data_IF_586331973861
#
_entry.id   IF_586331973861
#
_cell.length_a   1.000
_cell.length_b   1.000
_cell.length_c   1.000
_cell.angle_alpha   90.00
_cell.angle_beta   90.00
_cell.angle_gamma   90.00
#
_symmetry.space_group_name_H-M   'P 1'
#
loop_
_entity.id
_entity.type
_entity.pdbx_description
1 polymer ?
#
# COMPACT_ATOMS: atom_id res chain seq x y z
N UNK A 1 10.80 5.34 28.38
CA UNK A 1 10.14 4.34 29.31
C UNK A 1 8.76 3.93 27.95
N UNK A 2 9.19 2.44 27.50
CA UNK A 2 7.70 2.30 26.12
C UNK A 2 6.41 1.96 27.00
N UNK A 3 5.48 2.55 27.11
CA UNK A 3 4.31 2.47 27.39
C UNK A 3 3.55 1.14 26.99
N UNK A 4 4.13 0.37 27.59
CA UNK A 4 3.48 -1.25 27.26
C UNK A 4 2.01 -0.93 27.03
N UNK A 5 1.29 -1.71 25.58
CA UNK A 5 -0.29 -1.93 25.57
C UNK A 5 -0.65 -2.92 26.57
N UNK A 6 -1.54 -2.38 27.33
CA UNK A 6 -2.22 -3.00 28.72
C UNK A 6 -3.30 -4.02 28.49
N UNK A 7 -3.47 -4.51 27.25
CA UNK A 7 -4.37 -5.92 27.15
C UNK A 7 -3.39 -7.03 26.70
N UNK A 8 -3.25 -7.93 27.19
CA UNK A 8 -2.42 -9.26 27.33
C UNK A 8 -2.76 -10.17 26.27
N UNK A 9 -4.45 -9.85 26.25
CA UNK A 9 -4.87 -10.75 25.13
C UNK A 9 -5.02 -9.90 23.17
N UNK A 10 -4.37 -8.66 23.34
CA UNK A 10 -3.78 -8.52 21.79
C UNK A 10 -2.33 -9.22 21.81
N UNK A 11 -2.40 -9.83 20.68
CA UNK A 11 -1.04 -10.78 19.76
C UNK A 11 -1.12 -10.05 18.25
N UNK A 12 0.13 -9.44 17.98
CA UNK A 12 0.76 -9.16 17.12
C UNK A 12 1.63 -10.46 15.97
N UNK A 13 1.22 -10.68 14.67
CA UNK A 13 2.30 -11.89 14.62
C UNK A 13 2.74 -11.34 13.06
N UNK A 14 4.02 -11.55 12.47
CA UNK A 14 4.63 -11.01 11.58
C UNK A 14 4.68 -12.36 10.58
N UNK A 15 4.30 -12.13 9.35
CA UNK A 15 5.06 -13.46 8.64
C UNK A 15 6.08 -12.73 7.21
N UNK A 16 6.41 -13.57 6.51
CA UNK A 16 7.82 -13.08 5.96
C UNK A 16 8.23 -11.68 4.54
N UNK A 17 6.53 -10.88 4.42
CA UNK A 17 6.70 -10.36 3.42
C UNK A 17 7.00 -9.03 3.90
N UNK A 18 7.21 -8.66 4.75
CA UNK A 18 7.59 -6.91 5.63
C UNK A 18 7.68 -7.14 7.26
N UNK A 19 8.76 -7.78 7.64
CA UNK A 19 8.97 -8.00 9.21
C UNK A 19 9.40 -6.48 9.72
N UNK A 20 10.22 -5.53 8.80
CA UNK A 20 10.70 -4.50 9.28
C UNK A 20 9.31 -3.30 9.31
N UNK A 21 8.84 -3.40 8.90
CA UNK A 21 7.59 -3.07 9.07
C UNK A 21 6.55 -3.64 10.18
N UNK A 22 6.46 -4.89 10.59
CA UNK A 22 5.62 -5.33 11.18
C UNK A 22 6.04 -5.47 12.97
N UNK A 23 7.65 -4.98 12.68
CA UNK A 23 8.31 -4.74 14.11
C UNK A 23 8.06 -3.39 14.34
N UNK A 24 7.92 -2.15 13.51
CA UNK A 24 7.71 -1.11 13.90
C UNK A 24 6.29 -0.82 14.34
N UNK A 25 5.63 -1.47 13.68
CA UNK A 25 3.90 -1.47 13.83
C UNK A 25 3.78 -1.95 15.94
N UNK A 26 4.55 -3.32 16.12
CA UNK A 26 4.46 -4.17 17.16
C UNK A 26 4.74 -2.67 18.69
N UNK A 27 5.73 -2.35 18.04
CA UNK A 27 6.59 -1.54 18.56
C UNK A 27 5.85 0.12 18.80
N UNK A 28 5.03 0.50 18.43
CA UNK A 28 4.22 1.66 18.21
C UNK A 28 2.94 1.38 19.02
N UNK A 29 2.74 0.06 18.37
CA UNK A 29 1.38 -0.69 19.81
C UNK A 29 1.80 -0.74 20.66
N UNK A 30 3.30 -1.06 21.42
CA UNK A 30 3.06 -0.89 22.65
C UNK A 30 3.30 -2.55 23.05
N UNK A 31 3.35 -3.43 22.20
CA UNK A 31 3.47 -5.05 22.23
C UNK A 31 4.93 -5.78 21.80
N UNK A 32 5.34 -6.96 22.25
CA UNK A 32 5.96 -7.27 20.89
C UNK A 32 5.56 -8.57 20.34
N UNK A 33 6.09 -8.65 18.80
CA UNK A 33 5.70 -9.49 18.23
C UNK A 33 5.79 -11.06 18.74
N UNK A 34 4.30 -11.78 18.49
CA UNK A 34 4.16 -13.04 18.83
C UNK A 34 5.21 -13.92 17.87
N UNK A 35 5.65 -14.93 19.33
CA UNK A 35 6.52 -16.03 18.35
C UNK A 35 5.70 -16.76 17.70
N UNK A 36 6.52 -16.88 16.39
CA UNK A 36 6.55 -18.17 15.10
C UNK A 36 7.58 -18.56 14.52
N UNK A 37 7.23 -19.37 14.03
CA UNK A 37 8.38 -19.75 12.85
C UNK A 37 7.37 -19.68 11.56
N UNK A 38 8.00 -19.33 10.25
CA UNK A 38 7.64 -19.86 8.65
C UNK A 38 8.92 -19.88 8.16
N UNK A 39 8.62 -21.17 7.61
CA UNK A 39 9.71 -21.60 7.09
C UNK A 39 9.16 -22.42 5.79
N UNK A 40 10.14 -22.57 4.51
CA UNK A 40 9.79 -23.67 3.57
C UNK A 40 10.83 -24.55 3.64
N UNK A 41 9.89 -25.79 3.26
CA UNK A 41 10.33 -27.46 3.66
C UNK A 41 11.14 -27.26 1.94
N UNK A 42 12.80 -28.16 1.56
CA UNK A 42 13.26 -28.60 0.11
C UNK A 42 12.28 -28.53 -0.83
N UNK A 43 11.31 -29.14 -0.77
CA UNK A 43 10.44 -29.20 -2.14
C UNK A 43 9.24 -27.36 -2.35
N UNK A 44 9.41 -26.64 -1.57
CA UNK A 44 9.17 -25.71 -1.16
C UNK A 44 7.53 -25.23 -0.65
N UNK A 45 7.02 -26.46 0.29
CA UNK A 45 5.54 -26.34 1.14
C UNK A 45 6.30 -25.64 2.35
N UNK A 46 5.57 -24.69 2.75
CA UNK A 46 5.21 -23.20 3.97
C UNK A 46 4.92 -24.75 5.06
N UNK A 47 5.88 -24.62 6.17
CA UNK A 47 5.60 -24.87 7.44
C UNK A 47 5.28 -23.78 8.20
N UNK A 48 3.75 -23.72 8.80
CA UNK A 48 4.35 -22.45 10.05
C UNK A 48 3.69 -22.82 11.65
N UNK A 49 4.74 -22.46 12.89
CA UNK A 49 4.64 -22.87 14.20
C UNK A 49 4.17 -21.48 14.46
N UNK A 50 3.17 -22.13 15.58
CA UNK A 50 2.99 -20.74 16.52
C UNK A 50 3.18 -21.56 17.66
N UNK A 51 4.59 -20.22 18.36
CA UNK A 51 5.16 -21.09 19.88
C UNK A 51 4.88 -20.94 20.99
N UNK A 52 3.59 -19.55 20.96
CA UNK A 52 2.91 -19.69 22.03
C UNK A 52 1.85 -19.77 22.16
N UNK A 53 1.23 -19.68 23.16
CA UNK A 53 -0.31 -19.95 23.60
C UNK A 53 -1.15 -18.42 23.33
N UNK A 54 -2.18 -18.23 22.44
CA UNK A 54 -2.87 -18.09 21.88
C UNK A 54 -4.81 -18.41 21.87
N UNK A 55 -4.83 -18.66 22.66
CA UNK A 55 -6.44 -19.32 23.23
C UNK A 55 -6.54 -18.25 23.32
N UNK A 56 -7.50 -17.68 22.74
CA UNK A 56 -8.84 -16.64 23.21
C UNK A 56 -8.54 -15.37 23.12
N UNK A 57 -6.77 -15.19 22.24
CA UNK A 57 -6.46 -13.71 21.93
C UNK A 57 -7.31 -13.61 21.22
N UNK A 58 -7.08 -12.10 20.66
CA UNK A 58 -7.06 -10.97 19.68
C UNK A 58 -5.90 -10.89 18.58
N UNK A 59 -5.90 -11.52 17.62
CA UNK A 59 -4.67 -11.67 17.15
C UNK A 59 -4.76 -10.94 16.00
N UNK A 60 -3.75 -10.38 15.24
CA UNK A 60 -2.92 -9.57 14.29
C UNK A 60 -2.41 -9.90 13.61
N UNK A 61 -2.84 -10.60 12.56
CA UNK A 61 -1.60 -10.36 11.57
C UNK A 61 -1.15 -9.91 10.15
N UNK A 62 0.23 -9.21 10.42
CA UNK A 62 0.96 -8.64 9.46
C UNK A 62 1.67 -9.58 8.16
N UNK A 63 0.69 -8.87 7.03
CA UNK A 63 1.24 -9.67 5.95
C UNK A 63 0.61 -8.81 4.75
N UNK A 64 1.44 -8.34 3.89
CA UNK A 64 1.69 -7.61 2.23
C UNK A 64 1.48 -9.33 2.04
N UNK A 65 0.97 -9.05 0.46
CA UNK A 65 0.75 -9.89 -0.53
C UNK A 65 1.64 -9.74 -1.52
N UNK A 66 2.55 -9.03 -1.26
CA UNK A 66 4.04 -8.70 -2.12
C UNK A 66 4.67 -9.66 -2.67
N UNK A 67 5.71 -9.45 -3.91
CA UNK A 67 6.67 -10.70 -4.46
C UNK A 67 7.15 -11.22 -3.06
N UNK A 68 7.46 -12.35 -2.83
CA UNK A 68 6.58 -13.64 -4.26
C UNK A 68 5.26 -14.02 -3.45
N UNK A 69 4.24 -13.50 -4.43
CA UNK A 69 2.77 -13.03 -4.08
C UNK A 69 2.20 -14.60 -3.55
N UNK A 70 2.28 -15.59 -4.16
CA UNK A 70 1.89 -16.96 -3.95
C UNK A 70 2.37 -17.42 -2.69
N UNK A 71 3.65 -17.22 -2.58
CA UNK A 71 4.18 -17.78 -1.07
C UNK A 71 3.35 -17.05 -0.04
N UNK A 72 3.57 -15.74 -0.13
CA UNK A 72 3.11 -14.79 0.56
C UNK A 72 1.69 -14.89 1.33
N UNK A 73 0.84 -15.02 0.38
CA UNK A 73 -0.59 -15.36 0.37
C UNK A 73 -0.98 -16.86 0.66
N UNK A 74 0.11 -18.01 0.46
CA UNK A 74 -0.16 -19.21 1.14
C UNK A 74 0.06 -19.05 2.78
N UNK A 75 1.19 -18.45 3.17
CA UNK A 75 1.92 -18.37 4.46
C UNK A 75 0.69 -17.62 4.93
N UNK A 76 0.03 -16.65 4.79
CA UNK A 76 -1.30 -16.06 5.53
C UNK A 76 -2.46 -17.34 5.19
N UNK A 77 -2.68 -17.97 4.27
CA UNK A 77 -3.84 -19.00 4.86
C UNK A 77 -3.47 -19.79 5.32
N UNK A 78 -1.94 -20.38 5.41
CA UNK A 78 -1.99 -21.60 6.92
C UNK A 78 -1.60 -20.88 8.21
N UNK A 79 -1.05 -19.58 8.30
CA UNK A 79 -0.66 -18.96 9.59
C UNK A 79 -2.61 -18.69 9.99
N UNK A 80 -3.79 -18.50 9.48
CA UNK A 80 -4.60 -17.81 9.51
C UNK A 80 -5.14 -19.39 10.34
N UNK A 81 -5.26 -20.43 9.06
CA UNK A 81 -5.58 -21.99 9.71
C UNK A 81 -5.19 -22.32 11.14
N UNK A 82 -4.14 -22.16 11.04
CA UNK A 82 -3.06 -22.69 12.58
C UNK A 82 -3.94 -21.88 13.48
N UNK A 83 -3.80 -20.51 13.32
CA UNK A 83 -4.53 -19.59 14.72
C UNK A 83 -5.59 -19.88 15.01
N UNK A 84 -6.31 -20.50 14.11
CA UNK A 84 -8.19 -20.96 13.99
C UNK A 84 -8.15 -21.94 15.03
N UNK A 85 -7.55 -23.23 14.52
CA UNK A 85 -7.60 -24.43 15.04
C UNK A 85 -6.56 -24.32 16.83
N UNK A 86 -5.61 -23.26 16.94
CA UNK A 86 -5.28 -22.93 18.43
C UNK A 86 -6.13 -22.20 19.01
N UNK A 87 -7.66 -21.72 18.46
CA UNK A 87 -8.53 -21.30 19.46
C UNK A 87 -8.45 -20.16 19.60
N UNK A 88 -7.95 -19.18 18.58
CA UNK A 88 -7.98 -17.37 18.86
C UNK A 88 -9.30 -17.00 18.73
N UNK A 89 -9.50 -16.30 19.67
CA UNK A 89 -10.88 -15.39 19.52
C UNK A 89 -11.10 -14.83 18.38
N UNK A 90 -10.08 -14.12 17.81
CA UNK A 90 -10.63 -13.43 16.47
C UNK A 90 -9.28 -13.54 15.68
N UNK A 91 -9.14 -13.13 13.87
CA UNK A 91 -8.19 -13.23 13.81
C UNK A 91 -8.35 -11.99 12.50
N UNK A 92 -7.67 -10.75 12.95
CA UNK A 92 -7.53 -10.36 12.06
C UNK A 92 -6.14 -9.94 11.02
N UNK A 93 -6.97 -9.63 9.91
CA UNK A 93 -5.57 -9.39 8.80
C UNK A 93 -5.25 -7.93 8.63
N UNK A 94 -3.66 -7.98 8.77
CA UNK A 94 -3.17 -6.39 8.59
C UNK A 94 -2.34 -6.58 7.39
N UNK A 95 -3.12 -5.89 5.68
CA UNK A 95 -2.55 -6.26 4.71
C UNK A 95 -2.20 -5.29 4.36
N UNK A 96 -1.18 -4.39 4.92
CA UNK A 96 -1.07 -3.42 3.83
C UNK A 96 -0.41 -3.06 2.06
N UNK A 97 -0.07 -4.28 1.77
CA UNK A 97 -0.07 -4.26 0.20
C UNK A 97 -1.11 -5.33 -0.39
N UNK A 98 -2.21 -5.39 -0.87
CA UNK A 98 -3.21 -6.18 -1.28
C UNK A 98 -2.80 -6.85 -3.04
N UNK A 99 -2.02 -7.76 -2.74
CA UNK A 99 -1.76 -7.99 -4.16
C UNK A 99 -3.19 -9.24 -5.21
N UNK A 100 -2.69 -8.50 -6.25
CA UNK A 100 -3.80 -9.76 -7.19
C UNK A 100 -4.82 -8.12 -7.33
N UNK A 101 -5.00 -7.25 -7.04
CA UNK A 101 -5.80 -6.03 -6.76
C UNK A 101 -6.21 -5.48 -8.00
N UNK A 102 -4.99 -5.88 -8.83
CA UNK A 102 -5.24 -4.98 -10.44
C UNK A 102 -5.99 -6.16 -11.29
N UNK A 103 -6.85 -7.24 -10.41
CA UNK A 103 -7.23 -8.05 -11.50
C UNK A 103 -8.77 -7.87 -10.34
N UNK A 104 -9.56 -7.36 -10.52
CA UNK A 104 -10.69 -6.71 -9.47
C UNK A 104 -11.91 -6.91 -10.31
N UNK A 105 -11.82 -6.88 -11.59
CA UNK A 105 -13.20 -7.21 -12.45
C UNK A 105 -12.30 -7.66 -14.12
N UNK A 106 -13.69 -8.51 -14.47
CA UNK A 106 -13.13 -9.23 -16.24
C UNK A 106 -12.95 -7.80 -16.68
N UNK A 107 -11.53 -7.51 -17.14
CA UNK A 107 -11.13 -6.50 -18.49
C UNK A 107 -11.52 -7.16 -20.00
N UNK A 108 -11.56 -8.74 -20.02
CA UNK A 108 -11.54 -9.33 -21.44
C UNK A 108 -12.53 -10.80 -21.29
N UNK A 109 -13.35 -11.24 -22.15
CA UNK A 109 -13.63 -12.44 -21.60
C UNK A 109 -12.91 -13.49 -21.35
N UNK A 110 -13.55 -14.13 -20.55
CA UNK A 110 -12.93 -15.47 -19.58
C UNK A 110 -11.63 -14.97 -18.98
N UNK A 111 -11.69 -14.10 -18.27
CA UNK A 111 -11.00 -13.75 -17.29
C UNK A 111 -11.24 -14.18 -15.75
N UNK A 112 -10.20 -14.49 -14.88
CA UNK A 112 -10.62 -14.36 -13.64
C UNK A 112 -11.17 -12.95 -13.29
N UNK A 113 -11.61 -13.23 -11.83
CA UNK A 113 -11.52 -11.52 -10.90
C UNK A 113 -10.77 -12.57 -9.55
N UNK A 114 -9.35 -12.65 -9.59
CA UNK A 114 -8.58 -13.24 -8.52
C UNK A 114 -8.21 -12.35 -7.41
N UNK A 115 -9.01 -11.00 -7.86
CA UNK A 115 -8.77 -10.25 -6.57
C UNK A 115 -9.97 -10.78 -5.30
N UNK A 116 -10.93 -11.24 -6.20
CA UNK A 116 -12.39 -11.90 -5.07
C UNK A 116 -12.21 -13.31 -4.97
N UNK A 117 -11.17 -13.97 -5.45
CA UNK A 117 -10.67 -15.42 -4.71
C UNK A 117 -9.89 -15.09 -4.01
N UNK A 118 -9.12 -14.07 -4.16
CA UNK A 118 -8.14 -14.43 -2.74
C UNK A 118 -9.20 -13.66 -1.70
N UNK A 119 -10.13 -13.22 -1.43
CA UNK A 119 -11.05 -12.66 -0.37
C UNK A 119 -12.00 -13.98 0.04
N UNK A 120 -12.17 -14.39 -0.81
CA UNK A 120 -12.99 -16.44 -0.48
C UNK A 120 -12.23 -17.13 -0.04
N UNK A 121 -10.55 -16.84 -0.26
CA UNK A 121 -9.27 -17.76 0.32
C UNK A 121 -9.14 -17.36 1.83
N UNK A 122 -9.52 -15.78 1.81
CA UNK A 122 -8.48 -15.15 3.10
C UNK A 122 -10.11 -15.74 4.09
N UNK A 123 -11.27 -15.13 3.73
CA UNK A 123 -11.99 -15.49 4.28
C UNK A 123 -13.05 -17.32 4.93
N UNK A 124 -12.57 -18.13 3.95
CA UNK A 124 -12.77 -19.07 3.99
C UNK A 124 -11.47 -20.09 5.26
N UNK A 125 -10.43 -19.43 4.91
CA UNK A 125 -9.35 -19.44 5.80
C UNK A 125 -10.11 -19.71 7.66
N UNK A 126 -10.40 -18.26 7.57
CA UNK A 126 -11.14 -17.88 8.71
C UNK A 126 -11.01 -16.47 9.63
N UNK A 127 -10.53 -15.41 8.66
CA UNK A 127 -10.11 -14.44 9.01
C UNK A 127 -11.77 -13.24 9.43
N UNK A 128 -11.47 -12.94 10.44
CA UNK A 128 -12.45 -12.27 10.89
C UNK A 128 -12.75 -10.74 10.69
N UNK A 129 -11.94 -10.01 10.20
CA UNK A 129 -11.84 -8.56 9.44
C UNK A 129 -10.32 -8.68 8.72
N UNK A 130 -10.41 -7.69 7.66
CA UNK A 130 -9.36 -7.03 7.06
C UNK A 130 -9.16 -5.39 7.15
N UNK A 131 -7.45 -5.50 7.61
CA UNK A 131 -7.09 -4.17 7.57
C UNK A 131 -5.87 -3.56 6.35
N UNK A 132 -6.06 -3.05 5.60
CA UNK A 132 -5.70 -2.98 4.52
C UNK A 132 -5.50 -1.24 3.78
N UNK A 133 -4.31 -0.86 2.93
CA UNK A 133 -4.32 0.40 2.56
C UNK A 133 -4.24 0.30 1.10
N UNK A 134 -4.79 1.64 1.06
CA UNK A 134 -5.18 1.99 -0.82
C UNK A 134 -5.00 0.77 -1.49
N UNK A 135 -6.41 -0.02 -1.63
CA UNK A 135 -6.66 -1.00 -2.42
C UNK A 135 -7.22 -0.11 -3.57
N UNK A 136 -6.65 -1.33 -4.76
CA UNK A 136 -6.39 -0.58 -6.33
C UNK A 136 -7.69 0.06 -6.70
N UNK A 137 -8.74 -0.73 -6.38
CA UNK A 137 -10.43 -0.62 -6.27
C UNK A 137 -11.19 -0.77 -4.92
N UNK A 138 -11.70 0.48 -5.23
CA UNK A 138 -12.23 0.44 -3.33
C UNK A 138 -13.43 -0.49 -2.97
N UNK A 139 -13.93 -1.07 -4.61
CA UNK A 139 -15.11 -1.70 -4.69
C UNK A 139 -14.60 -3.20 -3.74
N UNK A 140 -13.29 -3.31 -3.94
CA UNK A 140 -12.77 -5.19 -3.42
C UNK A 140 -13.48 -5.01 -1.72
N UNK A 141 -13.87 -4.05 -0.99
CA UNK A 141 -13.96 -4.37 -0.23
C UNK A 141 -15.56 -4.43 0.18
N UNK A 142 -16.21 -4.98 -0.97
CA UNK A 142 -17.32 -5.68 -1.55
C UNK A 142 -16.89 -6.84 -1.46
N UNK A 143 -15.87 -7.32 -2.09
CA UNK A 143 -15.46 -8.88 -2.03
C UNK A 143 -15.94 -9.61 -1.08
N UNK A 144 -15.89 -8.83 -0.09
CA UNK A 144 -15.43 -9.65 1.74
C UNK A 144 -16.98 -9.42 2.44
N UNK A 145 -17.54 -10.14 2.65
CA UNK A 145 -19.08 -10.36 3.78
C UNK A 145 -18.34 -9.96 5.33
N UNK A 146 -17.07 -10.45 5.76
CA UNK A 146 -16.16 -9.59 6.90
C UNK A 146 -15.75 -8.06 6.61
N UNK A 147 -15.95 -7.20 8.25
CA UNK A 147 -15.52 -5.77 8.07
C UNK A 147 -14.37 -5.75 7.29
N UNK A 148 -14.18 -4.72 6.64
CA UNK A 148 -12.99 -4.13 5.85
C UNK A 148 -12.77 -2.89 6.65
N UNK A 149 -11.42 -2.34 7.10
CA UNK A 149 -10.98 -0.62 7.50
C UNK A 149 -10.12 -0.85 6.25
N UNK A 150 -10.44 -0.36 5.49
CA UNK A 150 -9.57 0.69 4.17
C UNK A 150 -9.39 1.61 4.41
N UNK A 151 -7.93 1.88 4.79
CA UNK A 151 -6.85 2.62 5.11
C UNK A 151 -6.33 3.67 3.65
N UNK A 152 -6.26 5.05 4.23
CA UNK A 152 -5.91 6.09 2.84
C UNK A 152 -4.65 6.23 3.39
N UNK A 153 -3.33 6.65 2.12
CA UNK A 153 -1.79 6.93 2.48
C UNK A 153 -1.85 8.27 1.70
N UNK A 154 -3.04 8.40 1.01
CA UNK A 154 -2.65 9.99 1.11
C UNK A 154 -2.33 11.04 1.79
N UNK A 155 -3.10 10.93 2.64
CA UNK A 155 -2.53 12.37 4.04
C UNK A 155 -1.15 11.61 4.23
N UNK A 156 -0.68 10.95 4.29
CA UNK A 156 1.10 11.02 4.68
C UNK A 156 1.66 10.80 4.14
N UNK A 157 1.53 10.84 2.18
CA UNK A 157 2.28 11.51 1.29
C UNK A 157 1.84 13.27 0.97
N UNK A 158 0.86 13.32 1.50
CA UNK A 158 0.04 15.08 1.75
C UNK A 158 1.05 15.69 2.71
N UNK A 159 1.33 15.00 4.02
CA UNK A 159 2.06 15.42 5.23
C UNK A 159 3.80 15.75 4.72
N UNK A 160 4.13 15.07 3.84
CA UNK A 160 5.35 15.23 3.45
C UNK A 160 5.87 16.08 2.56
N UNK A 161 4.87 16.46 1.22
CA UNK A 161 4.94 17.43 0.45
C UNK A 161 4.84 18.86 1.13
N UNK A 162 3.68 18.97 2.36
CA UNK A 162 3.54 20.15 3.26
C UNK A 162 4.45 20.23 3.63
N UNK A 163 5.54 19.82 4.30
CA UNK A 163 6.99 19.43 5.03
C UNK A 163 7.90 20.20 4.21
N UNK A 164 7.86 19.45 2.97
CA UNK A 164 9.53 19.96 1.79
C UNK A 164 8.12 21.39 1.12
N UNK A 165 7.49 22.18 1.74
CA UNK A 165 6.80 23.12 1.28
C UNK A 165 6.14 23.17 -0.52
N UNK A 166 6.16 21.56 -1.03
CA UNK A 166 5.47 21.87 -2.09
C UNK A 166 4.32 21.73 -1.62
N UNK A 167 3.42 23.25 -2.01
CA UNK A 167 2.12 23.17 -1.80
C UNK A 167 1.56 24.24 -2.37
N UNK A 168 0.23 24.75 -2.83
CA UNK A 168 -0.06 25.98 -2.64
C UNK A 168 -0.46 26.14 -4.68
N UNK A 169 -0.73 27.43 -4.96
CA UNK A 169 -0.60 28.02 -6.34
C UNK A 169 0.09 27.31 -7.69
N UNK A 170 1.56 27.51 -7.49
CA UNK A 170 2.70 26.65 -7.88
C UNK A 170 2.21 25.55 -8.27
N UNK A 171 2.31 25.03 -7.23
CA UNK A 171 1.83 22.93 -7.58
C UNK A 171 0.65 22.68 -8.25
N UNK A 172 1.04 21.37 -9.38
CA UNK A 172 -0.09 20.76 -9.64
C UNK A 172 -0.07 19.47 -9.19
N UNK A 173 -0.83 18.51 -9.21
CA UNK A 173 -1.29 17.16 -8.68
C UNK A 173 -1.77 16.49 -10.01
N UNK A 174 -0.45 15.79 -10.74
CA UNK A 174 -0.71 14.84 -12.05
C UNK A 174 -1.39 13.44 -11.80
N UNK A 175 -2.32 13.25 -12.52
CA UNK A 175 -2.91 11.73 -12.65
C UNK A 175 -2.06 10.91 -13.70
N UNK A 176 -1.37 10.10 -13.57
CA UNK A 176 -0.70 9.72 -14.91
C UNK A 176 -1.57 9.03 -15.95
N UNK A 177 -2.35 8.70 -15.40
CA UNK A 177 -3.77 8.08 -16.34
C UNK A 177 -5.69 9.05 -15.87
N UNK A 178 -6.68 8.03 -16.42
CA UNK A 178 -7.82 8.87 -16.19
C UNK A 178 -7.89 7.56 -14.74
N UNK A 179 -7.96 6.82 -14.36
CA UNK A 179 -8.26 5.44 -13.64
C UNK A 179 -8.21 6.81 -12.08
N UNK A 180 -6.83 7.12 -12.17
CA UNK A 180 -6.19 7.71 -10.78
C UNK A 180 -6.77 9.23 -10.72
N UNK A 181 -7.18 9.86 -10.72
CA UNK A 181 -7.94 11.24 -11.13
C UNK A 181 -8.45 11.83 -9.94
N UNK A 182 -9.26 10.45 -8.88
CA UNK A 182 -9.94 10.67 -7.87
C UNK A 182 -8.89 10.60 -6.84
N UNK A 183 -7.78 9.98 -6.77
CA UNK A 183 -6.75 10.06 -5.93
C UNK A 183 -5.91 11.58 -6.18
N UNK A 184 -5.42 11.83 -7.35
CA UNK A 184 -4.87 13.21 -7.17
C UNK A 184 -5.63 14.38 -6.99
N UNK A 185 -7.24 14.40 -7.14
CA UNK A 185 -7.94 15.46 -6.52
C UNK A 185 -7.65 15.36 -5.45
N UNK A 186 -8.12 14.27 -4.57
CA UNK A 186 -8.05 14.01 -2.84
C UNK A 186 -6.66 14.53 -2.85
N UNK A 187 -5.19 14.26 -3.04
CA UNK A 187 -4.33 14.90 -3.18
C UNK A 187 -3.78 16.47 -2.95
N UNK A 188 -4.81 16.88 -4.41
CA UNK A 188 -4.71 18.23 -4.21
C UNK A 188 -5.04 19.07 -3.07
N UNK A 189 -6.52 18.51 -2.71
CA UNK A 189 -7.07 19.32 -2.00
C UNK A 189 -6.37 19.74 -0.63
N UNK A 190 -5.49 18.01 0.03
CA UNK A 190 -4.61 18.88 0.54
C UNK A 190 -3.37 19.79 0.37
N UNK A 191 -2.69 19.60 -0.73
CA UNK A 191 -1.88 20.35 -0.86
C UNK A 191 -2.24 21.97 -1.62
N UNK A 192 -3.63 22.29 -1.48
CA UNK A 192 -4.23 22.87 -1.91
C UNK A 192 -3.39 23.90 -3.48
N UNK A 193 -4.12 22.82 -4.24
CA UNK A 193 -2.72 22.61 -5.87
C UNK A 193 -3.71 22.65 -6.82
N UNK A 194 -3.65 22.73 -7.88
CA UNK A 194 -4.40 22.51 -9.20
C UNK A 194 -3.81 21.04 -9.40
N UNK A 195 -5.20 20.66 -10.73
CA UNK A 195 -4.67 19.24 -11.12
C UNK A 195 -4.44 19.18 -12.51
N UNK A 196 -3.62 18.40 -13.05
CA UNK A 196 -3.50 17.83 -14.15
C UNK A 196 -3.52 16.37 -14.45
N UNK A 197 -4.01 15.94 -15.49
CA UNK A 197 -4.20 14.59 -16.18
C UNK A 197 -3.70 14.27 -17.74
N UNK A 198 -2.64 13.19 -17.47
CA UNK A 198 -2.14 12.37 -18.56
C UNK A 198 -2.99 12.02 -19.29
N UNK A 199 -3.77 12.23 -20.71
CA UNK A 199 -4.30 11.34 -21.51
C UNK A 199 -3.47 10.70 -22.62
N UNK A 200 -3.23 9.08 -21.90
CA UNK A 200 -2.57 8.59 -22.86
C UNK A 200 -3.27 8.42 -23.98
N UNK A 201 -3.08 8.06 -25.11
CA UNK A 201 -3.78 7.63 -26.25
C UNK A 201 -2.87 6.64 -27.20
N UNK A 202 -2.94 5.67 -27.55
CA UNK A 202 -2.72 4.64 -28.19
C UNK A 202 -3.20 4.63 -29.65
N UNK A 203 -2.68 5.23 -30.66
CA UNK A 203 -4.00 5.43 -31.62
C UNK A 203 -3.76 3.89 -32.44
N UNK A 204 -2.71 3.60 -32.24
CA UNK A 204 -2.84 1.56 -33.16
C UNK A 204 -1.53 0.98 -32.38
N UNK A 205 -1.63 -0.81 -32.52
CA UNK A 205 -0.74 -1.51 -31.95
C UNK A 205 1.13 -1.12 -32.78
N UNK A 206 2.04 -0.82 -31.78
CA UNK A 206 3.13 -0.70 -32.15
C UNK A 206 3.25 1.06 -32.97
N UNK A 207 2.38 2.07 -32.23
CA UNK A 207 2.80 3.33 -32.75
C UNK A 207 3.07 3.53 -30.84
N UNK A 208 3.77 4.85 -31.44
CA UNK A 208 4.33 5.66 -29.92
C UNK A 208 3.07 6.15 -29.37
N UNK A 209 3.38 6.01 -27.79
CA UNK A 209 2.03 6.75 -27.00
C UNK A 209 2.32 8.19 -27.33
N UNK A 210 1.07 8.37 -27.68
CA UNK A 210 1.03 10.28 -27.61
C UNK A 210 0.10 10.47 -26.46
N UNK A 211 1.37 11.77 -25.63
CA UNK A 211 0.73 12.07 -23.90
C UNK A 211 0.21 13.47 -24.39
N UNK A 212 -1.08 13.38 -24.48
CA UNK A 212 -1.82 14.91 -24.31
C UNK A 212 -1.33 15.27 -22.62
N UNK A 213 -1.31 16.47 -22.09
CA UNK A 213 -1.46 17.29 -20.59
C UNK A 213 -2.65 18.09 -20.80
N UNK A 214 -3.95 17.55 -19.77
CA UNK A 214 -5.23 18.26 -19.41
C UNK A 214 -4.76 19.21 -18.43
N UNK A 215 -4.73 20.54 -18.46
CA UNK A 215 -4.06 20.77 -17.33
C UNK A 215 -3.08 22.29 -17.55
N UNK A 216 -2.76 23.06 -16.78
CA UNK A 216 -1.75 23.61 -17.13
C UNK A 216 -0.70 23.21 -16.01
N UNK A 217 1.09 22.91 -17.05
CA UNK A 217 1.78 22.52 -15.71
C UNK A 217 3.15 23.24 -16.31
N UNK A 218 3.01 24.05 -17.21
CA UNK A 218 4.02 25.20 -17.57
C UNK A 218 4.42 26.08 -16.17
N UNK A 219 5.80 26.09 -15.94
CA UNK A 219 6.43 26.93 -14.62
C UNK A 219 6.18 26.56 -13.35
N UNK A 220 5.32 25.10 -12.96
CA UNK A 220 5.00 24.94 -12.22
C UNK A 220 5.52 23.19 -11.71
N UNK A 221 5.19 23.52 -10.41
CA UNK A 221 6.04 22.14 -9.45
C UNK A 221 4.94 21.16 -9.74
N UNK A 222 5.26 19.91 -10.32
CA UNK A 222 4.19 18.44 -10.95
C UNK A 222 4.63 17.64 -9.89
N UNK A 223 3.25 17.20 -9.02
CA UNK A 223 3.34 16.19 -8.34
C UNK A 223 2.20 14.68 -8.77
N UNK A 224 3.06 13.44 -9.40
CA UNK A 224 2.53 12.71 -9.91
C UNK A 224 1.62 12.08 -8.83
N UNK A 225 0.83 11.19 -8.40
CA UNK A 225 0.34 10.43 -7.39
C UNK A 225 -0.35 8.96 -8.19
N UNK A 226 0.49 7.99 -7.70
CA UNK A 226 -0.92 6.83 -7.96
C UNK A 226 -0.97 5.88 -6.99
N UNK A 227 -1.42 4.95 -7.03
CA UNK A 227 -1.69 3.99 -5.52
C UNK A 227 -0.65 2.93 -5.91
N UNK A 228 0.23 2.56 -6.41
CA UNK A 228 1.55 1.62 -7.14
C UNK A 228 2.30 1.73 -8.10
N UNK A 229 3.44 1.83 -7.95
CA UNK A 229 4.17 1.79 -9.29
C UNK A 229 4.99 0.58 -9.28
N UNK A 230 4.81 -0.29 -10.18
CA UNK A 230 5.07 -1.94 -10.98
C UNK A 230 6.70 -1.39 -11.60
N UNK A 231 6.78 -1.46 -12.94
CA UNK A 231 7.52 -1.33 -13.92
C UNK A 231 8.08 -0.22 -14.36
N UNK A 232 7.19 1.14 -13.21
CA UNK A 232 7.74 2.62 -13.96
C UNK A 232 7.24 3.25 -15.29
N UNK A 233 7.11 2.06 -16.23
CA UNK A 233 6.97 2.80 -17.52
C UNK A 233 6.01 4.25 -17.72
N UNK A 234 5.05 3.92 -16.89
CA UNK A 234 3.97 5.01 -17.18
C UNK A 234 4.17 6.33 -16.11
N UNK A 235 5.08 6.06 -14.80
CA UNK A 235 5.25 7.25 -14.09
C UNK A 235 5.99 7.80 -14.68
N UNK A 236 7.34 7.33 -15.53
CA UNK A 236 8.49 7.81 -15.99
C UNK A 236 8.25 9.13 -17.51
N UNK A 237 7.19 8.24 -18.21
CA UNK A 237 6.77 8.79 -19.20
C UNK A 237 5.86 10.18 -19.10
N UNK A 238 5.24 9.89 -18.31
CA UNK A 238 4.72 10.85 -17.67
C UNK A 238 5.52 12.14 -17.26
N UNK A 239 6.37 12.13 -16.15
CA UNK A 239 7.41 12.48 -15.80
C UNK A 239 8.09 13.36 -17.04
N UNK A 240 8.65 12.57 -17.83
CA UNK A 240 9.48 13.32 -19.14
C UNK A 240 8.70 14.54 -19.96
N UNK A 241 7.13 14.05 -20.37
CA UNK A 241 6.49 14.82 -21.06
C UNK A 241 6.19 15.94 -20.01
N UNK A 242 5.95 15.98 -18.87
CA UNK A 242 5.63 17.53 -18.01
C UNK A 242 6.65 18.35 -18.00
N UNK A 243 8.14 17.70 -17.80
CA UNK A 243 9.03 18.54 -18.00
C UNK A 243 9.34 19.34 -19.20
N UNK A 244 8.71 18.54 -20.14
CA UNK A 244 9.42 19.03 -21.88
C UNK A 244 7.76 19.83 -22.23
N UNK A 245 6.76 19.84 -21.20
CA UNK A 245 5.72 20.75 -21.34
C UNK A 245 6.07 22.16 -20.22
N UNK A 246 7.24 22.16 -19.99
CA UNK A 246 7.42 23.37 -18.79
C UNK A 246 7.50 23.54 -17.12
N UNK A 247 6.92 22.22 -16.66
CA UNK A 247 7.04 22.01 -15.71
C UNK A 247 8.61 22.03 -14.82
N UNK A 248 8.78 22.84 -13.68
CA UNK A 248 10.05 23.30 -13.07
C UNK A 248 10.25 22.40 -12.49
N UNK A 249 9.59 21.09 -11.89
CA UNK A 249 10.31 20.27 -11.08
C UNK A 249 9.16 19.25 -11.34
N UNK A 250 9.16 17.86 -11.09
CA UNK A 250 9.06 16.29 -11.08
C UNK A 250 8.82 16.03 -10.16
N UNK A 251 8.17 15.42 -9.39
CA UNK A 251 8.25 14.92 -7.86
C UNK A 251 6.84 13.57 -8.49
N UNK A 252 6.86 12.40 -8.30
CA UNK A 252 5.98 11.10 -7.91
C UNK A 252 6.20 10.47 -6.99
N UNK A 253 4.99 10.18 -6.45
CA UNK A 253 4.63 9.77 -5.50
C UNK A 253 3.46 8.20 -5.60
N UNK A 254 3.80 7.21 -4.52
CA UNK A 254 2.34 6.33 -4.49
C UNK A 254 2.60 5.72 -3.41
N UNK A 255 1.61 4.91 -3.25
CA UNK A 255 1.42 4.09 -1.57
C UNK A 255 2.40 2.48 -1.64
N UNK A 256 1.87 2.08 -3.30
CA UNK A 256 3.09 0.53 -2.92
C UNK A 256 4.16 0.76 -3.79
N UNK A 257 5.09 0.59 -3.58
CA UNK A 257 6.49 1.00 -4.72
C UNK A 257 6.57 -1.01 -4.66
N UNK A 258 5.76 -1.40 -5.67
CA UNK A 258 6.53 -2.98 -6.23
C UNK A 258 7.43 -2.90 -6.49
N UNK A 259 7.99 -1.65 -7.67
CA UNK A 259 9.08 -1.71 -8.24
C UNK A 259 9.37 -2.59 -9.11
N UNK A 260 8.96 -3.53 -9.96
CA UNK A 260 9.54 -4.92 -10.30
C UNK A 260 10.64 -4.17 -12.02
N UNK A 261 10.89 -5.29 -12.31
CA UNK A 261 11.84 -4.77 -13.85
C UNK A 261 12.87 -3.98 -13.36
N UNK A 262 12.44 -3.52 -14.99
CA UNK A 262 13.50 -1.93 -15.08
C UNK A 262 13.18 -0.64 -13.99
N UNK A 263 12.43 -0.85 -13.25
CA UNK A 263 11.91 0.67 -12.58
C UNK A 263 12.48 0.96 -11.84
N UNK A 264 13.69 0.76 -11.29
CA UNK A 264 14.76 1.47 -10.61
C UNK A 264 15.40 2.48 -11.14
N UNK A 265 16.14 1.59 -12.23
CA UNK A 265 16.79 2.18 -14.25
C UNK A 265 15.74 3.15 -14.51
N UNK A 266 14.38 3.05 -14.64
CA UNK A 266 13.47 4.04 -15.33
C UNK A 266 13.74 5.36 -14.13
N UNK A 267 13.16 4.93 -13.12
CA UNK A 267 13.10 6.06 -11.99
C UNK A 267 14.62 6.85 -12.61
N UNK A 268 15.61 6.42 -12.38
CA UNK A 268 17.49 7.08 -12.20
C UNK A 268 17.36 7.89 -13.40
N UNK A 269 16.95 6.65 -14.64
CA UNK A 269 17.10 8.16 -15.59
C UNK A 269 15.79 8.85 -16.18
N UNK A 270 14.88 9.16 -15.90
CA UNK A 270 13.81 9.79 -15.92
C UNK A 270 14.00 11.09 -15.34
N UNK A 271 13.04 12.23 -15.46
CA UNK A 271 13.22 13.09 -14.96
C UNK A 271 12.61 13.32 -13.57
N UNK A 272 12.09 12.54 -12.90
CA UNK A 272 11.71 12.58 -11.74
C UNK A 272 12.62 13.27 -10.31
N UNK A 273 12.83 13.90 -9.75
CA UNK A 273 13.51 14.09 -8.94
C UNK A 273 13.25 13.50 -7.68
N UNK A 274 12.88 13.14 -6.94
CA UNK A 274 12.08 12.61 -5.98
C UNK A 274 10.87 11.32 -6.34
N UNK A 275 10.75 10.49 -5.93
CA UNK A 275 9.56 9.27 -5.39
C UNK A 275 9.60 9.34 -4.25
N UNK A 276 8.49 9.85 -3.69
CA UNK A 276 7.85 9.47 -2.72
C UNK A 276 7.35 8.07 -2.67
N UNK A 277 7.45 7.31 -1.84
CA UNK A 277 6.68 6.05 -1.08
C UNK A 277 6.39 5.68 -0.31
N UNK A 278 5.05 4.76 0.27
CA UNK A 278 5.51 4.37 1.60
C UNK A 278 6.17 2.83 1.59
N UNK A 279 6.41 2.02 2.97
CA UNK A 279 6.87 1.26 3.55
C UNK A 279 5.69 0.14 3.57
N UNK A 280 4.88 0.23 3.42
CA UNK A 280 3.60 -0.61 2.91
C UNK A 280 4.35 -1.94 2.30
N UNK A 281 5.47 -2.16 0.99
CA UNK A 281 6.29 -3.26 0.46
C UNK A 281 7.83 -3.09 1.05
N UNK A 282 8.52 -4.66 1.48
CA UNK A 282 9.64 -4.37 2.05
C UNK A 282 10.64 -3.92 0.62
N UNK A 283 11.14 -3.10 0.92
CA UNK A 283 12.60 -2.39 0.00
C UNK A 283 13.53 -2.46 0.35
N UNK A 284 14.38 -3.71 0.46
CA UNK A 284 16.10 -4.24 0.84
C UNK A 284 16.84 -3.04 -0.14
N UNK A 285 17.88 -2.83 1.25
CA UNK A 285 18.98 -1.33 0.79
C UNK A 285 19.38 -1.67 -0.72
N UNK A 286 19.88 -2.92 -1.00
CA UNK A 286 20.81 -2.84 -2.22
C UNK A 286 19.08 -2.30 -3.36
N UNK A 287 17.58 -2.72 -3.30
CA UNK A 287 16.70 -1.95 -3.97
C UNK A 287 16.66 0.11 -3.84
N UNK A 288 16.67 0.28 -3.04
CA UNK A 288 17.29 1.52 -2.93
C UNK A 288 17.92 2.87 -3.97
N UNK A 289 17.61 3.87 -4.21
CA UNK A 289 18.14 4.64 -4.85
C UNK A 289 18.26 6.11 -4.55
N UNK A 290 19.08 7.02 -5.07
CA UNK A 290 18.86 8.27 -4.58
C UNK A 290 17.80 9.17 -4.43
N UNK A 291 17.25 8.71 -5.82
CA UNK A 291 15.74 9.21 -6.05
C UNK A 291 14.42 8.98 -4.97
N UNK A 292 14.45 7.93 -3.77
CA UNK A 292 13.59 7.10 -3.42
C UNK A 292 13.50 7.41 -1.91
N UNK A 293 12.38 8.00 -2.00
CA UNK A 293 12.10 8.58 -0.12
C UNK A 293 11.02 7.60 0.32
N UNK A 294 11.11 7.50 1.42
CA UNK A 294 10.38 6.42 2.16
C UNK A 294 9.86 6.59 3.30
N UNK A 295 8.38 6.54 3.34
CA UNK A 295 7.71 7.17 4.59
C UNK A 295 6.94 6.29 5.29
N UNK A 296 7.26 5.77 6.68
CA UNK A 296 6.31 4.93 7.40
C UNK A 296 4.65 5.28 7.17
N UNK A 297 4.55 4.01 6.99
CA UNK A 297 2.29 3.50 7.82
C UNK A 297 2.52 2.83 9.09
N UNK A 298 3.97 2.86 9.47
CA UNK A 298 3.51 2.25 11.28
C UNK A 298 2.36 2.89 12.15
N UNK A 299 2.69 4.53 11.72
CA UNK A 299 1.36 4.97 12.76
C UNK A 299 0.69 4.94 12.98
N UNK A 300 -0.02 4.87 11.41
CA UNK A 300 -1.48 4.96 10.86
C UNK A 300 -1.80 3.37 10.95
N UNK A 301 -1.20 2.55 10.90
CA UNK A 301 -1.57 0.77 10.97
C UNK A 301 -1.38 0.44 12.48
N UNK A 302 -0.79 1.28 13.31
CA UNK A 302 -0.73 1.17 15.12
C UNK A 302 -1.81 1.76 15.17
N UNK A 303 -2.03 2.51 14.99
CA UNK A 303 -3.50 3.09 15.50
C UNK A 303 -4.79 2.61 14.77
N UNK A 304 -4.69 2.76 13.91
CA UNK A 304 -5.75 1.37 13.59
C UNK A 304 -6.17 -0.43 14.07
N UNK A 305 -4.47 -0.47 14.36
CA UNK A 305 -5.00 -1.71 15.48
C UNK A 305 -5.51 -1.33 16.48
N UNK A 306 -4.92 -0.54 17.55
CA UNK A 306 -5.71 0.51 18.78
C UNK A 306 -6.94 0.39 18.82
N UNK A 307 -7.46 0.85 17.62
CA UNK A 307 -8.66 1.65 17.41
C UNK A 307 -10.23 0.35 17.58
N UNK A 308 -9.18 -0.63 16.31
CA UNK A 308 -10.38 -1.99 16.26
C UNK A 308 -10.13 -2.81 17.41
N UNK A 309 -8.99 -2.67 18.19
CA UNK A 309 -9.21 -3.53 19.29
C UNK A 309 -10.10 -2.99 20.38
N UNK A 310 -10.30 -1.71 20.62
CA UNK A 310 -10.83 -1.01 21.63
C UNK A 310 -12.61 -0.24 20.79
N UNK A 311 -12.74 -1.32 20.35
CA UNK A 311 -14.06 -1.10 19.64
C UNK A 311 -14.02 0.52 19.10
N UNK A 312 -13.54 1.40 18.62
CA UNK A 312 -13.24 3.39 18.76
C UNK A 312 -13.73 2.63 17.05
N UNK A 313 -14.12 4.20 16.82
CA UNK A 313 -14.29 4.76 15.25
C UNK A 313 -13.06 5.13 14.36
N UNK A 314 -12.81 4.03 13.47
CA UNK A 314 -11.07 4.50 12.77
C UNK A 314 -11.47 5.55 11.70
N UNK A 315 -13.09 6.10 11.69
CA UNK A 315 -13.03 6.75 10.46
C UNK A 315 -12.21 8.42 10.86
N UNK A 316 -11.74 8.74 11.79
CA UNK A 316 -10.94 10.15 12.38
C UNK A 316 -9.39 10.03 11.61
N UNK A 317 -9.13 8.97 11.21
CA UNK A 317 -7.64 8.38 10.85
C UNK A 317 -7.44 8.72 8.75
N UNK A 318 -8.73 9.40 8.26
CA UNK A 318 -8.93 10.10 7.19
C UNK A 318 -9.04 11.15 6.97
N UNK A 319 -9.63 12.04 7.84
CA UNK A 319 -9.96 13.28 8.21
C UNK A 319 -9.25 14.81 8.21
N UNK A 320 -7.88 14.47 8.33
CA UNK A 320 -7.19 15.32 9.20
C UNK A 320 -5.67 15.37 8.51
N UNK A 321 -4.90 15.93 9.00
CA UNK A 321 -2.92 15.85 8.96
C UNK A 321 -2.82 14.71 9.70
N UNK A 322 -1.93 14.34 9.72
CA UNK A 322 -1.90 12.89 11.13
C UNK A 322 -0.51 13.49 11.96
N UNK A 323 -1.10 13.96 12.63
CA UNK A 323 -0.29 14.49 13.74
C UNK A 323 0.11 13.46 14.83
N UNK A 324 1.15 12.46 14.42
CA UNK A 324 1.72 11.94 15.25
C UNK A 324 2.78 11.47 16.11
#
# INVERSE_FOLDING_TARGET
MSNHYFDPRLKIFALNSNRPLAEKIASAVGVELGKCTVQQFSDGEIKVNIEESIRGAHVYVIQSTSSPVNDNLMELLIMIDALKRASAKTINVVMPYYGYARQDRKARAREPITAKLVANMIEKAGANRLVTLDLHAAQIQGFFDIPVDHLMGAPLIANYFIEHDIKGDDVVVVSPDHGGVSRARKLAEFLKASIAIIDKRRPRANVAEVMNIIGNVEGKTCVIIDDMIDTAGTITLAANALKEAGATSVYASCTHPVLSGPALQRISDSAIEHLVVTDSINLPEERKIDKLEEISVCDLIAEAIKRVHENKPVSPLFESKLDF
#
